data_IF_637957873373
#
_entry.id   IF_637957873373
#
_cell.length_a   1.000
_cell.length_b   1.000
_cell.length_c   1.000
_cell.angle_alpha   90.00
_cell.angle_beta   90.00
_cell.angle_gamma   90.00
#
_symmetry.space_group_name_H-M   'P 1'
#
loop_
_entity.id
_entity.type
_entity.pdbx_description
1 polymer ?
#
# COMPACT_ATOMS: atom_id res chain seq x y z
N UNK A 1 19.35 -5.05 -48.99
CA UNK A 1 18.79 -6.46 -49.53
C UNK A 1 17.98 -6.95 -50.32
N UNK A 2 16.50 -6.38 -49.95
CA UNK A 2 15.59 -6.83 -50.91
C UNK A 2 15.47 -6.25 -52.15
N UNK A 3 16.01 -4.63 -52.30
CA UNK A 3 16.10 -4.44 -53.90
C UNK A 3 17.06 -5.40 -54.84
N UNK A 4 18.20 -5.85 -54.14
CA UNK A 4 19.12 -6.23 -54.63
C UNK A 4 19.31 -7.96 -54.98
N UNK A 5 18.60 -8.76 -53.85
CA UNK A 5 18.20 -10.23 -54.01
C UNK A 5 16.76 -10.71 -52.69
N UNK A 6 15.68 -10.57 -53.23
CA UNK A 6 14.49 -10.72 -51.93
C UNK A 6 14.70 -12.10 -52.09
N UNK A 7 15.23 -13.14 -52.62
CA UNK A 7 14.85 -14.60 -52.13
C UNK A 7 16.03 -14.62 -50.82
N UNK A 8 17.19 -14.17 -51.16
CA UNK A 8 18.31 -14.33 -49.97
C UNK A 8 18.45 -13.61 -49.02
N UNK A 9 16.94 -12.28 -48.97
CA UNK A 9 16.69 -11.71 -47.80
C UNK A 9 16.26 -12.32 -46.87
N UNK A 10 14.81 -12.87 -47.44
CA UNK A 10 13.75 -13.73 -47.09
C UNK A 10 14.60 -14.66 -46.51
N UNK A 11 15.31 -15.46 -46.87
CA UNK A 11 16.16 -16.67 -46.08
C UNK A 11 16.82 -15.92 -45.12
N UNK A 12 17.66 -14.82 -45.19
CA UNK A 12 18.33 -14.47 -43.95
C UNK A 12 17.37 -13.99 -42.55
N UNK A 13 16.49 -13.30 -42.92
CA UNK A 13 14.95 -12.78 -42.09
C UNK A 13 14.14 -14.19 -41.01
N UNK A 14 14.29 -15.19 -41.80
CA UNK A 14 13.69 -16.68 -41.30
C UNK A 14 15.15 -16.99 -40.55
N UNK A 15 16.22 -17.44 -40.87
CA UNK A 15 17.15 -17.77 -40.09
C UNK A 15 17.23 -16.82 -38.44
N UNK A 16 17.56 -15.44 -38.64
CA UNK A 16 17.41 -14.42 -37.51
C UNK A 16 16.06 -14.52 -36.63
N UNK A 17 15.15 -15.28 -37.53
CA UNK A 17 13.80 -15.39 -36.37
C UNK A 17 13.98 -16.30 -36.10
N UNK A 18 14.43 -17.19 -36.71
CA UNK A 18 14.61 -18.97 -35.96
C UNK A 18 15.47 -18.75 -34.73
N UNK A 19 16.71 -18.04 -34.70
CA UNK A 19 17.60 -18.00 -33.91
C UNK A 19 17.26 -16.77 -32.66
N UNK A 20 15.90 -16.12 -33.32
CA UNK A 20 15.59 -15.00 -32.73
C UNK A 20 14.05 -15.96 -31.23
N UNK A 21 13.57 -16.67 -31.82
CA UNK A 21 12.44 -17.83 -31.24
C UNK A 21 13.41 -18.47 -30.64
N UNK A 22 14.81 -19.49 -30.47
CA UNK A 22 15.28 -20.25 -30.00
C UNK A 22 15.98 -19.59 -28.95
N UNK A 23 16.72 -18.06 -28.84
CA UNK A 23 16.74 -17.22 -27.94
C UNK A 23 15.63 -17.21 -27.06
N UNK A 24 14.59 -16.63 -27.46
CA UNK A 24 12.99 -16.24 -26.55
C UNK A 24 12.91 -17.72 -26.27
N UNK A 25 12.65 -18.82 -26.65
CA UNK A 25 11.96 -20.00 -26.14
C UNK A 25 13.07 -20.78 -25.23
N UNK A 26 14.50 -20.56 -24.76
CA UNK A 26 15.42 -21.71 -24.50
C UNK A 26 15.67 -20.87 -22.99
N UNK A 27 15.46 -19.59 -22.93
CA UNK A 27 15.62 -18.55 -22.02
C UNK A 27 16.86 -18.82 -21.42
N UNK A 28 18.15 -18.72 -21.90
CA UNK A 28 19.41 -19.39 -21.20
C UNK A 28 20.01 -18.54 -20.43
N UNK A 29 20.33 -19.10 -18.94
CA UNK A 29 20.40 -18.41 -17.70
C UNK A 29 21.83 -18.09 -18.06
N UNK A 30 22.12 -16.60 -18.62
CA UNK A 30 23.33 -16.76 -19.01
C UNK A 30 24.09 -15.25 -17.84
N UNK A 31 25.46 -15.95 -17.41
CA UNK A 31 25.69 -15.35 -16.19
C UNK A 31 26.44 -13.64 -16.63
N UNK A 32 26.29 -13.33 -17.40
CA UNK A 32 27.30 -12.04 -18.28
C UNK A 32 25.11 -11.29 -18.71
N UNK A 33 25.51 -10.02 -17.17
CA UNK A 33 23.90 -9.53 -17.40
C UNK A 33 22.83 -9.45 -18.72
N UNK A 34 21.58 -9.68 -18.69
CA UNK A 34 20.80 -9.71 -19.47
C UNK A 34 21.13 -7.75 -19.77
N UNK A 35 21.12 -8.04 -21.59
CA UNK A 35 21.01 -6.66 -21.82
C UNK A 35 19.71 -5.64 -21.91
N UNK A 36 18.64 -7.15 -21.91
CA UNK A 36 17.25 -6.30 -20.92
C UNK A 36 17.03 -6.02 -19.79
N UNK A 37 17.76 -5.88 -19.46
CA UNK A 37 18.09 -4.99 -17.29
C UNK A 37 18.84 -4.26 -17.91
N UNK A 38 20.00 -4.09 -18.37
CA UNK A 38 20.45 -3.14 -18.51
C UNK A 38 19.84 -2.15 -19.22
N UNK A 39 18.60 -2.10 -19.99
CA UNK A 39 17.79 -1.49 -20.76
C UNK A 39 16.80 -0.64 -20.20
N UNK A 40 16.01 -1.74 -18.86
CA UNK A 40 15.52 -1.33 -18.14
C UNK A 40 15.60 -0.63 -16.79
N UNK A 41 16.91 -0.53 -16.54
CA UNK A 41 17.41 0.15 -15.78
C UNK A 41 17.90 1.71 -16.47
N UNK A 42 18.22 1.75 -17.75
CA UNK A 42 18.57 2.74 -18.48
C UNK A 42 17.11 3.54 -18.15
N UNK A 43 16.34 3.34 -19.19
CA UNK A 43 14.88 3.78 -19.04
C UNK A 43 14.10 4.51 -17.47
N UNK A 44 14.32 3.19 -16.37
CA UNK A 44 14.09 3.90 -15.46
C UNK A 44 14.33 4.96 -14.70
N UNK A 45 16.03 5.05 -15.30
CA UNK A 45 16.72 6.33 -14.62
C UNK A 45 16.33 7.46 -15.48
N UNK A 46 16.09 7.37 -16.64
CA UNK A 46 15.72 8.99 -17.79
C UNK A 46 14.70 8.53 -17.64
N UNK A 47 13.28 8.06 -16.93
CA UNK A 47 12.14 8.40 -16.80
C UNK A 47 12.07 9.22 -15.44
N UNK A 48 12.72 8.60 -14.21
CA UNK A 48 12.93 9.66 -13.17
C UNK A 48 13.49 10.82 -13.48
N UNK A 49 14.56 10.89 -14.08
CA UNK A 49 15.20 12.36 -14.50
C UNK A 49 14.39 13.04 -15.21
N UNK A 50 13.59 12.52 -16.16
CA UNK A 50 11.89 13.18 -16.62
C UNK A 50 11.15 14.28 -15.66
N UNK A 51 10.63 13.45 -14.99
CA UNK A 51 9.91 13.49 -13.39
C UNK A 51 10.53 14.61 -12.87
N UNK A 52 11.98 14.84 -12.65
CA UNK A 52 12.45 15.91 -11.65
C UNK A 52 11.91 17.31 -11.96
N UNK A 53 12.10 17.22 -13.66
CA UNK A 53 11.79 18.12 -14.21
C UNK A 53 10.42 19.04 -14.73
N UNK A 54 9.80 17.43 -13.90
CA UNK A 54 8.14 18.33 -14.45
C UNK A 54 7.48 19.20 -13.26
N UNK A 55 7.01 19.90 -13.29
CA UNK A 55 6.41 21.50 -12.53
C UNK A 55 5.21 20.41 -11.76
N UNK A 56 5.15 20.65 -10.28
CA UNK A 56 4.22 19.92 -9.56
C UNK A 56 2.75 20.99 -9.54
N UNK A 57 1.35 20.51 -9.45
CA UNK A 57 0.51 20.83 -9.50
C UNK A 57 -0.61 20.13 -8.68
N UNK A 58 -1.02 21.17 -7.83
CA UNK A 58 -2.02 20.31 -6.49
C UNK A 58 -3.10 19.47 -6.84
N UNK A 59 -3.69 19.56 -8.28
CA UNK A 59 -4.78 19.20 -9.14
C UNK A 59 -3.93 17.30 -9.41
N UNK A 60 -2.71 17.37 -9.25
CA UNK A 60 -2.14 16.49 -9.97
C UNK A 60 -1.86 15.48 -8.45
N UNK A 61 -1.79 15.55 -7.30
CA UNK A 61 -1.45 15.22 -6.26
C UNK A 61 -1.74 13.67 -6.20
N UNK A 62 -0.99 12.76 -5.89
CA UNK A 62 -0.91 11.65 -5.40
C UNK A 62 -0.36 11.22 -4.24
N UNK A 63 -1.06 10.09 -3.60
CA UNK A 63 -0.88 9.36 -2.36
C UNK A 63 0.24 8.48 -2.56
N UNK A 64 1.58 8.89 -2.18
CA UNK A 64 3.01 8.30 -1.78
C UNK A 64 2.76 7.42 -0.90
N UNK A 65 3.03 6.51 -0.46
CA UNK A 65 2.50 5.92 1.09
C UNK A 65 4.25 5.36 1.34
N UNK A 66 4.76 5.12 2.73
CA UNK A 66 5.78 4.72 3.49
C UNK A 66 4.73 3.81 4.55
N UNK A 67 4.69 2.62 4.55
CA UNK A 67 4.22 1.91 5.47
C UNK A 67 5.46 1.52 6.51
N UNK A 68 4.85 1.47 7.68
CA UNK A 68 5.56 1.02 8.88
C UNK A 68 4.90 -0.18 9.51
N UNK A 69 4.87 -1.49 8.30
CA UNK A 69 4.44 -3.06 8.74
C UNK A 69 5.23 -3.88 9.52
N UNK A 70 6.88 -3.49 9.35
CA UNK A 70 7.67 -4.40 9.67
C UNK A 70 7.84 -5.85 8.39
N UNK A 71 7.82 -7.03 8.66
CA UNK A 71 7.71 -7.87 7.69
C UNK A 71 6.65 -7.60 6.85
N UNK A 72 6.50 -8.15 5.81
CA UNK A 72 5.28 -7.61 5.15
C UNK A 72 4.16 -8.88 5.65
N UNK A 73 4.11 -9.84 6.06
CA UNK A 73 3.43 -11.16 6.57
C UNK A 73 3.24 -10.73 8.05
N UNK A 74 3.87 -10.05 9.01
CA UNK A 74 3.43 -9.72 10.29
C UNK A 74 1.89 -8.88 10.08
N UNK A 75 1.57 -7.98 8.99
CA UNK A 75 0.77 -7.32 9.19
C UNK A 75 0.10 -6.83 7.72
N UNK A 76 -0.42 -7.92 7.46
CA UNK A 76 -1.18 -8.03 6.06
C UNK A 76 -2.46 -6.92 5.85
N UNK A 77 -3.04 -7.04 6.85
CA UNK A 77 -4.49 -5.89 6.32
C UNK A 77 -4.02 -4.24 6.43
N UNK A 78 -2.79 -4.83 7.09
CA UNK A 78 -2.30 -2.65 6.93
C UNK A 78 -1.99 -2.85 5.19
N UNK A 79 -0.84 -3.64 5.08
CA UNK A 79 -0.50 -3.54 3.99
C UNK A 79 -1.98 -3.51 2.41
N UNK A 80 -2.51 -4.56 2.76
CA UNK A 80 -3.61 -4.43 1.61
C UNK A 80 -4.94 -3.56 1.39
N UNK A 81 -4.55 -2.66 2.65
CA UNK A 81 -5.21 -1.48 2.88
C UNK A 81 -4.27 -0.47 2.01
N UNK A 82 -3.26 -0.47 2.48
CA UNK A 82 -2.33 0.81 1.53
C UNK A 82 -2.40 0.59 0.04
N UNK A 83 -2.35 -0.79 0.06
CA UNK A 83 -2.63 -1.41 -1.62
C UNK A 83 -3.88 -0.76 -1.87
N UNK A 84 -4.61 -0.63 -1.38
CA UNK A 84 -6.06 0.07 -1.81
C UNK A 84 -5.69 1.19 -2.47
N UNK A 85 -5.28 2.25 -1.58
CA UNK A 85 -4.68 3.51 -1.66
C UNK A 85 -4.31 3.77 -2.52
N UNK A 86 -3.08 2.91 -3.26
CA UNK A 86 -2.00 3.20 -4.20
C UNK A 86 -2.49 2.33 -5.43
N UNK A 87 -2.84 1.39 -5.39
CA UNK A 87 -3.17 0.42 -6.59
C UNK A 87 -2.36 0.10 -8.02
N UNK A 88 -0.62 0.33 -7.25
CA UNK A 88 -0.09 0.83 -8.56
C UNK A 88 0.11 1.70 -9.41
N UNK A 89 -0.46 2.59 -9.10
CA UNK A 89 -0.24 4.09 -9.53
C UNK A 89 0.43 5.16 -9.42
N UNK A 90 0.83 4.61 -7.56
CA UNK A 90 1.27 5.67 -7.04
C UNK A 90 2.45 4.88 -5.94
N UNK A 91 3.26 5.39 -5.44
CA UNK A 91 4.43 4.77 -5.48
C UNK A 91 3.91 4.39 -3.50
N UNK A 92 4.16 3.06 -3.64
CA UNK A 92 4.11 2.53 -1.77
C UNK A 92 5.77 1.82 -1.45
N UNK A 93 5.54 2.03 -0.46
CA UNK A 93 7.41 1.68 0.34
C UNK A 93 6.69 1.00 1.33
N UNK A 94 7.33 -0.64 1.81
CA UNK A 94 7.11 -0.95 2.66
C UNK A 94 8.44 -0.80 3.51
N UNK A 95 8.04 -0.05 4.97
CA UNK A 95 9.20 0.23 5.47
C UNK A 95 9.19 -0.81 7.05
N UNK A 96 10.34 -1.39 7.16
CA UNK A 96 10.79 -2.66 7.99
C UNK A 96 12.09 -1.58 8.96
N UNK A 97 11.79 -1.78 10.28
CA UNK A 97 13.06 -1.46 11.15
C UNK A 97 13.67 -2.35 11.86
N UNK A 98 14.59 -3.04 11.60
CA UNK A 98 15.06 -4.01 12.29
C UNK A 98 16.07 -3.57 13.08
N UNK A 99 15.72 -4.35 14.58
CA UNK A 99 17.02 -4.08 15.75
C UNK A 99 18.13 -4.98 15.95
N UNK A 100 18.84 -4.11 16.50
CA UNK A 100 20.30 -4.69 16.39
C UNK A 100 21.20 -4.61 15.16
N UNK A 101 22.73 -4.66 15.19
CA UNK A 101 23.57 -4.99 14.59
C UNK A 101 23.45 -6.05 13.26
N UNK A 102 22.98 -5.84 12.26
CA UNK A 102 22.95 -6.72 10.99
C UNK A 102 23.83 -6.80 9.72
N UNK A 103 24.32 -8.20 9.49
CA UNK A 103 25.14 -8.06 8.36
C UNK A 103 24.67 -8.22 7.12
N UNK A 104 25.94 -7.70 6.12
CA UNK A 104 25.04 -7.36 4.64
C UNK A 104 24.38 -8.30 4.20
N UNK A 105 24.58 -9.98 4.20
CA UNK A 105 23.92 -11.25 3.52
C UNK A 105 22.86 -11.02 4.36
N UNK A 106 22.50 -10.98 5.58
CA UNK A 106 21.29 -11.02 6.28
C UNK A 106 20.55 -9.97 6.20
N UNK A 107 20.53 -9.04 5.52
CA UNK A 107 20.11 -7.67 5.02
C UNK A 107 19.51 -7.81 4.08
N UNK A 108 20.18 -8.30 3.11
CA UNK A 108 19.71 -8.93 1.42
C UNK A 108 19.11 -10.12 1.21
N UNK A 109 19.46 -11.41 2.80
CA UNK A 109 18.05 -11.98 2.71
C UNK A 109 16.69 -11.54 2.97
N UNK A 110 16.63 -10.90 3.80
CA UNK A 110 15.18 -10.12 4.34
C UNK A 110 14.61 -9.26 3.01
N UNK A 111 15.20 -8.77 2.26
CA UNK A 111 15.16 -8.02 1.69
C UNK A 111 14.41 -8.75 0.27
N UNK A 112 14.93 -9.68 0.15
CA UNK A 112 14.79 -10.52 -0.97
C UNK A 112 13.55 -11.63 -0.20
N UNK A 113 13.34 -12.12 0.93
CA UNK A 113 12.28 -12.67 1.53
C UNK A 113 11.39 -11.70 1.35
N UNK A 114 11.26 -10.50 1.69
CA UNK A 114 9.90 -9.81 1.85
C UNK A 114 9.82 -9.59 0.32
N UNK A 115 10.32 -8.87 -0.16
CA UNK A 115 10.17 -9.11 -2.44
C UNK A 115 9.46 -10.36 -2.62
N UNK A 116 10.05 -11.52 -2.92
CA UNK A 116 9.41 -12.35 -2.83
C UNK A 116 7.99 -12.69 -2.51
N UNK A 117 7.69 -12.65 -0.67
CA UNK A 117 6.20 -12.00 -0.26
C UNK A 117 5.52 -11.75 -1.34
N UNK A 118 5.55 -9.82 -1.39
CA UNK A 118 5.17 -8.87 -1.86
C UNK A 118 4.66 -9.72 -3.39
N UNK A 119 5.75 -10.03 -3.97
CA UNK A 119 5.56 -10.37 -5.17
C UNK A 119 4.45 -11.58 -5.36
N UNK A 120 4.45 -12.66 -4.48
CA UNK A 120 3.39 -13.77 -4.02
C UNK A 120 2.30 -13.44 -3.86
N UNK A 121 1.67 -12.20 -3.21
CA UNK A 121 0.52 -11.86 -2.97
C UNK A 121 0.17 -10.69 -3.69
N UNK A 122 0.96 -10.38 -5.14
CA UNK A 122 0.70 -9.14 -6.34
C UNK A 122 0.77 -8.16 -5.57
N UNK A 123 1.31 -7.73 -4.93
CA UNK A 123 1.34 -6.51 -4.56
C UNK A 123 2.78 -5.79 -5.20
N UNK A 124 2.22 -4.64 -5.35
CA UNK A 124 3.23 -3.71 -6.79
C UNK A 124 3.77 -2.43 -5.12
N UNK A 125 4.72 -3.06 -4.41
CA UNK A 125 5.62 -1.80 -4.09
C UNK A 125 7.17 -2.09 -3.59
N UNK A 126 7.79 -1.12 -3.25
CA UNK A 126 9.10 -1.19 -3.00
C UNK A 126 8.80 -1.98 -0.96
N UNK A 127 10.26 -2.46 -0.56
CA UNK A 127 10.56 -2.74 0.11
C UNK A 127 12.08 -2.53 0.82
N UNK A 128 11.85 -1.79 1.95
CA UNK A 128 13.33 -0.66 2.66
C UNK A 128 13.27 -0.90 4.03
N UNK A 129 14.55 -1.82 4.18
CA UNK A 129 14.91 -2.08 5.65
C UNK A 129 16.06 -1.06 6.70
N UNK A 130 15.29 -0.34 7.18
CA UNK A 130 16.46 0.72 7.87
C UNK A 130 16.81 -0.36 9.64
N UNK A 131 18.10 -0.11 9.82
CA UNK A 131 18.98 -0.60 10.96
C UNK A 131 18.58 -0.02 12.26
N UNK A 132 18.61 -0.31 13.28
CA UNK A 132 18.44 0.73 14.51
C UNK A 132 17.71 -0.03 15.58
N UNK A 133 18.30 0.41 17.25
CA UNK A 133 18.03 -0.38 18.00
C UNK A 133 16.56 0.78 18.45
N UNK A 134 16.44 1.45 18.12
CA UNK A 134 15.22 2.58 18.43
C UNK A 134 14.28 2.42 17.39
N UNK A 135 12.85 2.13 17.34
CA UNK A 135 11.99 2.27 16.65
C UNK A 135 11.72 3.64 15.82
N UNK A 136 11.73 4.74 16.78
CA UNK A 136 11.51 6.01 16.64
C UNK A 136 12.91 6.35 15.38
N UNK A 137 14.03 6.12 15.59
CA UNK A 137 14.99 6.52 14.85
C UNK A 137 15.31 6.02 13.44
N UNK A 138 14.87 4.64 13.51
CA UNK A 138 14.74 3.80 12.61
C UNK A 138 14.08 4.26 10.89
N UNK A 139 12.61 4.65 11.67
CA UNK A 139 11.33 4.97 10.95
C UNK A 139 11.44 6.68 10.73
N UNK A 140 12.24 7.10 11.55
CA UNK A 140 13.09 8.53 11.05
C UNK A 140 13.85 8.76 9.92
N UNK A 141 14.30 7.71 9.91
CA UNK A 141 15.53 7.49 8.60
C UNK A 141 15.00 6.71 7.50
N UNK A 142 13.83 5.95 7.61
CA UNK A 142 13.12 5.80 6.28
C UNK A 142 12.60 7.07 5.75
N UNK A 143 11.66 7.50 7.06
CA UNK A 143 10.86 8.78 6.44
C UNK A 143 11.96 9.55 5.76
N UNK A 144 13.09 10.10 6.03
CA UNK A 144 13.80 11.27 5.83
C UNK A 144 14.78 10.65 4.06
N UNK A 145 15.12 9.07 4.40
CA UNK A 145 15.14 8.67 2.96
C UNK A 145 14.91 8.02 2.02
N UNK A 146 13.82 7.34 2.00
CA UNK A 146 13.09 6.71 1.04
C UNK A 146 12.71 7.39 -0.12
N UNK A 147 12.81 6.80 -0.77
CA UNK A 147 12.55 7.07 -2.45
C UNK A 147 13.90 7.77 -3.38
N UNK A 148 13.51 8.13 -4.45
CA UNK A 148 14.40 9.18 -5.19
C UNK A 148 13.70 9.59 -6.21
N UNK A 149 14.39 10.86 -5.74
CA UNK A 149 13.88 12.55 -6.58
C UNK A 149 12.49 12.82 -6.10
N UNK A 150 11.53 13.23 -7.70
CA UNK A 150 10.04 13.08 -7.05
C UNK A 150 9.40 11.75 -6.15
N UNK A 151 10.06 10.71 -6.56
CA UNK A 151 9.24 9.37 -6.26
C UNK A 151 9.79 9.26 -4.80
N UNK A 152 9.00 10.14 -4.31
CA UNK A 152 8.86 10.00 -2.44
C UNK A 152 7.87 10.00 -1.32
N UNK A 153 8.36 9.16 -0.53
CA UNK A 153 6.62 9.01 0.56
C UNK A 153 6.15 10.75 0.88
N UNK A 154 5.05 10.38 0.75
CA UNK A 154 4.37 12.12 1.27
C UNK A 154 3.13 11.52 2.16
N UNK A 155 2.93 10.25 2.54
CA UNK A 155 1.55 9.73 3.78
C UNK A 155 2.41 8.85 4.39
N UNK A 156 3.01 8.40 5.56
CA UNK A 156 3.41 8.08 6.42
C UNK A 156 1.81 7.10 7.00
N UNK A 157 1.79 5.72 6.85
CA UNK A 157 0.63 4.93 7.38
C UNK A 157 1.11 4.18 8.53
N UNK A 158 0.49 4.23 9.95
CA UNK A 158 1.21 3.13 10.62
C UNK A 158 -0.27 2.25 11.44
N UNK A 159 0.51 1.37 11.91
CA UNK A 159 -0.47 0.46 12.68
C UNK A 159 -0.95 1.45 13.72
N UNK A 160 -2.04 1.20 14.44
CA UNK A 160 -2.56 1.88 15.85
C UNK A 160 -1.62 0.91 17.20
N UNK A 161 -1.55 1.35 17.69
CA UNK A 161 -0.85 0.62 18.77
C UNK A 161 -1.80 0.03 20.28
N UNK A 162 -2.32 -1.20 19.99
CA UNK A 162 -3.40 -1.11 20.35
C UNK A 162 -3.31 -2.09 21.78
N UNK A 163 -1.57 -2.46 21.78
CA UNK A 163 -1.22 -2.58 23.47
C UNK A 163 -0.91 -1.46 24.32
N UNK A 164 -0.95 -0.13 23.79
CA UNK A 164 -0.57 0.84 24.61
C UNK A 164 -0.77 1.15 25.75
N UNK A 165 -1.18 0.29 26.60
CA UNK A 165 -1.95 0.21 28.04
C UNK A 165 -0.63 -0.59 28.74
N UNK A 166 -0.43 -1.44 27.96
CA UNK A 166 0.77 -3.34 28.38
C UNK A 166 1.78 -3.05 28.18
N UNK A 167 2.19 -2.13 26.85
CA UNK A 167 3.50 -2.00 26.39
C UNK A 167 4.17 -0.83 27.59
N UNK A 168 5.60 -1.47 26.87
CA UNK A 168 6.67 -0.73 27.87
C UNK A 168 6.66 0.58 27.41
N UNK A 169 6.62 1.84 28.68
CA UNK A 169 6.44 3.12 27.97
C UNK A 169 7.57 3.56 27.18
N UNK A 170 8.66 3.35 26.99
CA UNK A 170 9.63 3.58 25.57
C UNK A 170 9.48 3.60 24.19
N UNK A 171 8.39 2.34 24.77
CA UNK A 171 8.10 2.18 22.99
C UNK A 171 6.42 2.50 22.71
N UNK A 172 5.82 3.39 23.72
CA UNK A 172 5.08 4.03 23.47
C UNK A 172 5.43 5.70 23.19
N UNK A 173 6.44 6.18 23.80
CA UNK A 173 7.59 7.22 23.17
C UNK A 173 7.57 6.92 21.81
N UNK A 174 8.61 5.81 21.28
CA UNK A 174 9.08 6.25 20.20
C UNK A 174 7.71 6.41 19.39
N UNK A 175 6.69 5.31 19.59
CA UNK A 175 5.74 5.47 18.33
C UNK A 175 4.72 6.96 18.57
N UNK A 176 4.53 7.63 19.67
CA UNK A 176 4.66 8.92 19.28
C UNK A 176 5.83 9.75 18.20
N UNK A 177 7.06 9.62 18.88
CA UNK A 177 7.98 10.48 18.42
C UNK A 177 7.93 10.29 16.86
N UNK A 178 7.56 9.09 16.27
CA UNK A 178 7.56 8.79 14.92
C UNK A 178 6.58 9.85 14.11
N UNK A 179 5.37 10.34 15.05
CA UNK A 179 3.77 10.60 14.33
C UNK A 179 4.67 12.27 14.69
N UNK A 180 5.40 12.81 15.60
CA UNK A 180 6.00 13.91 15.77
C UNK A 180 7.37 14.32 14.61
N UNK A 181 7.56 13.56 14.28
CA UNK A 181 8.87 13.44 13.34
C UNK A 181 8.36 13.51 11.93
N UNK A 182 7.21 12.63 11.64
CA UNK A 182 6.41 13.15 10.39
C UNK A 182 5.36 14.17 10.12
N UNK A 183 5.06 14.73 11.04
CA UNK A 183 4.21 16.71 11.19
C UNK A 183 5.73 17.39 10.88
N UNK A 184 7.00 17.04 11.18
CA UNK A 184 8.06 17.87 11.26
C UNK A 184 8.94 17.48 10.13
N UNK A 185 8.78 16.51 9.09
CA UNK A 185 9.06 16.51 8.06
C UNK A 185 8.07 16.54 7.06
N UNK A 186 6.70 17.29 7.69
CA UNK A 186 5.69 17.45 6.52
C UNK A 186 5.15 16.48 5.79
N UNK A 187 5.07 15.72 6.68
CA UNK A 187 4.37 14.10 6.11
C UNK A 187 3.19 13.67 6.22
N UNK A 188 1.88 13.40 5.91
CA UNK A 188 0.80 13.24 6.34
C UNK A 188 0.60 12.28 7.26
N UNK A 189 -0.36 11.81 8.13
CA UNK A 189 -0.39 10.77 8.46
C UNK A 189 -1.49 10.19 8.78
N UNK A 190 -1.49 9.02 8.91
CA UNK A 190 -2.02 7.91 8.89
C UNK A 190 -2.33 6.68 9.52
N UNK A 191 -3.26 6.86 10.52
CA UNK A 191 -3.43 5.46 11.37
C UNK A 191 -4.39 4.38 11.19
N UNK A 192 -4.04 3.26 10.73
CA UNK A 192 -5.47 2.42 10.75
C UNK A 192 -5.22 1.51 12.06
N UNK A 193 -7.03 1.86 12.29
CA UNK A 193 -7.20 0.93 13.57
C UNK A 193 -8.36 0.13 13.43
N UNK A 194 -7.90 -1.36 13.42
CA UNK A 194 -8.92 -2.41 13.52
C UNK A 194 -9.42 -3.06 14.95
N UNK A 195 -10.54 -3.56 14.89
CA UNK A 195 -10.87 -4.01 16.45
C UNK A 195 -10.09 -5.24 16.66
N UNK A 196 -10.13 -6.29 16.12
CA UNK A 196 -9.00 -7.45 16.26
C UNK A 196 -7.27 -7.14 16.57
N UNK A 197 -7.08 -5.96 16.24
CA UNK A 197 -5.23 -5.50 15.67
C UNK A 197 -5.21 -6.12 14.54
N UNK A 198 -3.64 -6.01 14.69
CA UNK A 198 -2.93 -5.66 13.15
C UNK A 198 -2.04 -6.75 13.18
N UNK A 199 -1.32 -7.10 14.46
CA UNK A 199 -0.38 -7.81 14.12
C UNK A 199 -0.41 -9.15 14.75
N UNK A 200 -0.04 -10.24 13.06
CA UNK A 200 0.03 -11.83 12.87
C UNK A 200 0.94 -12.49 13.03
N UNK A 201 2.03 -11.48 13.47
CA UNK A 201 3.56 -12.05 13.85
C UNK A 201 3.54 -13.55 14.68
N UNK A 202 2.90 -13.36 15.61
CA UNK A 202 3.11 -14.33 16.80
C UNK A 202 2.33 -15.47 16.02
N UNK A 203 1.73 -16.12 14.81
CA UNK A 203 0.05 -16.79 14.28
C UNK A 203 0.52 -16.88 13.42
N UNK A 204 1.31 -16.70 12.09
CA UNK A 204 1.58 -16.83 10.98
C UNK A 204 3.47 -17.55 11.00
N UNK A 205 3.16 -17.96 10.78
CA UNK A 205 4.41 -18.75 10.14
C UNK A 205 5.55 -18.51 8.81
N UNK A 206 6.76 -17.81 9.54
CA UNK A 206 7.21 -17.25 8.20
C UNK A 206 8.05 -17.94 7.54
N UNK A 207 8.01 -19.68 7.94
CA UNK A 207 8.67 -20.35 7.55
C UNK A 207 8.01 -21.33 6.09
N UNK A 208 7.44 -20.51 5.27
CA UNK A 208 6.70 -21.39 4.54
C UNK A 208 8.07 -21.86 3.00
N UNK A 209 8.50 -23.13 3.22
CA UNK A 209 10.24 -23.10 2.14
C UNK A 209 9.84 -22.79 0.92
N UNK A 210 11.04 -22.26 0.82
CA UNK A 210 11.55 -21.77 -1.02
C UNK A 210 11.45 -22.97 -1.49
N UNK A 211 10.53 -23.73 -2.08
CA UNK A 211 10.56 -24.96 -2.72
C UNK A 211 9.21 -25.38 -3.47
N UNK A 212 9.66 -24.57 -4.62
CA UNK A 212 9.40 -24.84 -5.36
C UNK A 212 9.17 -23.98 -6.88
N UNK A 213 10.57 -23.98 -7.13
CA UNK A 213 10.56 -23.15 -8.73
C UNK A 213 9.72 -23.65 -9.51
N UNK A 214 8.41 -23.39 -9.73
CA UNK A 214 7.52 -23.83 -11.05
C UNK A 214 6.25 -23.53 -10.95
N UNK A 215 6.15 -22.81 -12.20
CA UNK A 215 5.05 -21.95 -12.37
C UNK A 215 3.87 -21.07 -11.81
N UNK A 216 4.74 -19.56 -11.86
CA UNK A 216 4.51 -18.52 -11.57
C UNK A 216 4.33 -17.80 -12.74
N UNK A 217 5.68 -17.76 -13.30
CA UNK A 217 6.07 -16.84 -14.51
C UNK A 217 4.98 -17.29 -15.77
N UNK A 218 4.26 -18.19 -15.97
CA UNK A 218 3.59 -18.71 -16.91
C UNK A 218 1.76 -18.28 -16.71
N UNK A 219 1.79 -16.95 -16.18
CA UNK A 219 0.60 -16.74 -16.27
C UNK A 219 0.41 -14.70 -15.37
N UNK A 220 1.38 -14.26 -15.80
CA UNK A 220 1.89 -12.60 -15.70
C UNK A 220 2.21 -12.02 -17.32
N UNK A 221 2.24 -12.85 -18.32
CA UNK A 221 2.34 -12.73 -19.72
C UNK A 221 1.29 -12.27 -20.04
N UNK A 222 0.07 -13.04 -20.02
CA UNK A 222 -1.39 -12.80 -20.46
C UNK A 222 -1.98 -11.78 -20.40
N UNK A 223 -1.25 -11.09 -19.01
CA UNK A 223 -2.42 -9.45 -18.38
C UNK A 223 -1.80 -8.57 -18.70
N UNK A 224 -1.16 -8.60 -19.24
CA UNK A 224 -0.25 -7.24 -19.80
C UNK A 224 0.71 -7.31 -21.22
N UNK A 225 -0.15 -7.40 -22.10
CA UNK A 225 0.62 -7.22 -23.51
C UNK A 225 -1.22 -6.73 -24.21
N UNK A 226 -1.61 -5.61 -23.75
CA UNK A 226 -2.45 -4.71 -24.66
C UNK A 226 -1.25 -3.83 -25.64
N UNK A 227 -1.89 -4.36 -27.02
CA UNK A 227 -1.74 -3.95 -28.35
C UNK A 227 -1.05 -2.54 -28.25
N UNK A 228 0.24 -2.51 -28.77
CA UNK A 228 0.69 -0.99 -29.52
C UNK A 228 1.09 -1.28 -30.73
N UNK A 229 0.10 -1.17 -31.32
CA UNK A 229 0.71 -1.11 -33.29
C UNK A 229 1.10 0.66 -33.64
N UNK A 230 1.87 1.16 -33.68
CA UNK A 230 2.28 2.24 -34.55
C UNK A 230 1.70 1.93 -35.96
N UNK A 231 1.27 2.74 -36.71
CA UNK A 231 1.86 3.87 -37.57
C UNK A 231 0.42 4.86 -38.22
N UNK A 232 0.93 5.98 -38.32
CA UNK A 232 0.82 7.18 -39.45
C UNK A 232 -0.66 7.65 -39.93
N UNK A 233 -1.02 8.46 -39.75
CA UNK A 233 -1.62 9.76 -40.44
C UNK A 233 -2.93 9.37 -42.03
N UNK A 234 -3.28 9.42 -41.34
CA UNK A 234 -4.06 10.74 -42.54
C UNK A 234 -6.04 10.78 -42.14
N UNK A 235 -6.19 12.41 -42.26
CA UNK A 235 -7.94 12.18 -42.48
C UNK A 235 -9.33 11.50 -42.89
N UNK A 236 -10.55 11.70 -42.11
CA UNK A 236 -11.32 11.55 -42.71
C UNK A 236 -12.71 10.58 -42.08
N UNK A 237 -13.51 11.60 -41.94
CA UNK A 237 -14.73 10.74 -41.12
C UNK A 237 -15.49 10.71 -42.55
N UNK A 238 -16.44 9.28 -42.47
CA UNK A 238 -17.51 9.41 -41.58
C UNK A 238 -18.19 7.47 -42.06
N UNK A 239 -19.04 7.07 -41.23
CA UNK A 239 -20.49 6.27 -41.89
C UNK A 239 -19.97 5.01 -40.63
N UNK A 240 -20.98 4.18 -40.05
CA UNK A 240 -21.23 2.59 -39.91
C UNK A 240 -22.19 2.42 -40.91
N UNK A 241 -22.00 0.86 -41.28
CA UNK A 241 -23.21 -0.16 -41.41
C UNK A 241 -22.81 -1.61 -40.64
N UNK A 242 -23.33 -2.02 -40.12
CA UNK A 242 -23.95 -3.06 -39.94
C UNK A 242 -23.81 -4.51 -40.05
N UNK A 243 -23.28 -5.24 -39.62
CA UNK A 243 -23.45 -6.64 -39.39
C UNK A 243 -23.47 -7.60 -40.82
N UNK A 244 -22.48 -8.84 -40.56
CA UNK A 244 -22.72 -9.98 -40.95
C UNK A 244 -22.10 -10.75 -39.96
N UNK A 245 -23.19 -11.85 -39.94
CA UNK A 245 -22.60 -13.42 -39.05
C UNK A 245 -21.94 -14.16 -39.90
N UNK A 246 -20.81 -15.18 -39.68
CA UNK A 246 -20.86 -16.83 -39.61
C UNK A 246 -19.50 -16.78 -39.23
N UNK A 247 -19.20 -17.36 -37.74
CA UNK A 247 -20.02 -18.75 -37.74
C UNK A 247 -18.74 -19.62 -37.60
N UNK A 248 -18.04 -20.10 -36.26
CA UNK A 248 -17.53 -21.19 -35.98
C UNK A 248 -17.26 -21.93 -34.78
N UNK A 249 -17.98 -22.69 -34.29
CA UNK A 249 -17.72 -23.44 -32.98
C UNK A 249 -16.91 -23.81 -32.88
N UNK A 250 -15.90 -23.83 -31.30
CA UNK A 250 -15.85 -25.18 -30.63
C UNK A 250 -15.38 -24.11 -29.35
N UNK A 251 -15.70 -25.51 -27.93
CA UNK A 251 -15.34 -24.81 -26.84
C UNK A 251 -14.68 -24.45 -25.53
N UNK A 252 -15.91 -23.53 -25.36
CA UNK A 252 -16.12 -22.33 -24.15
C UNK A 252 -16.59 -23.71 -22.89
N UNK A 253 -15.45 -24.01 -22.74
CA UNK A 253 -15.78 -24.48 -21.22
C UNK A 253 -16.21 -23.73 -19.76
N UNK A 254 -17.64 -23.58 -19.74
CA UNK A 254 -18.13 -22.73 -18.49
C UNK A 254 -17.93 -23.32 -17.28
N UNK A 255 -16.41 -22.75 -16.99
CA UNK A 255 -15.92 -22.95 -15.92
C UNK A 255 -17.11 -21.75 -14.91
N UNK A 256 -18.17 -22.25 -13.96
CA UNK A 256 -18.82 -21.54 -13.32
C UNK A 256 -18.10 -20.52 -12.48
N UNK A 257 -18.55 -19.28 -12.01
CA UNK A 257 -18.08 -18.32 -10.59
C UNK A 257 -17.48 -19.04 -9.50
N UNK A 258 -18.65 -20.26 -9.35
CA UNK A 258 -17.94 -21.13 -8.15
C UNK A 258 -16.77 -21.78 -8.28
N UNK A 259 -16.45 -22.23 -9.47
CA UNK A 259 -15.00 -22.72 -9.85
C UNK A 259 -13.70 -22.17 -9.02
N UNK A 260 -13.84 -20.69 -9.68
CA UNK A 260 -12.74 -19.78 -9.59
C UNK A 260 -13.14 -19.00 -8.27
N UNK A 261 -13.87 -18.96 -7.86
CA UNK A 261 -13.97 -18.78 -6.31
C UNK A 261 -13.53 -19.73 -5.33
N UNK A 262 -13.58 -21.20 -5.71
CA UNK A 262 -13.27 -22.43 -4.69
C UNK A 262 -11.77 -21.79 -4.95
N UNK A 263 -11.10 -21.90 -5.98
CA UNK A 263 -9.40 -22.43 -6.20
C UNK A 263 -9.17 -21.04 -5.74
N UNK A 264 -9.75 -19.58 -5.67
CA UNK A 264 -9.18 -18.57 -5.05
C UNK A 264 -9.10 -18.93 -3.38
N UNK A 265 -10.27 -19.54 -2.82
CA UNK A 265 -10.45 -19.83 -1.55
C UNK A 265 -9.27 -20.82 -0.75
N UNK A 266 -8.55 -21.63 -1.54
CA UNK A 266 -7.68 -23.02 -1.48
C UNK A 266 -6.51 -22.17 -1.73
N UNK A 267 -6.02 -20.81 -2.08
CA UNK A 267 -4.95 -20.47 -2.73
C UNK A 267 -4.48 -19.52 -1.54
N UNK A 268 -5.68 -18.50 -0.95
CA UNK A 268 -6.01 -17.93 0.33
C UNK A 268 -4.99 -18.78 1.19
N UNK A 269 -6.05 -20.00 1.63
CA UNK A 269 -5.45 -20.92 2.95
C UNK A 269 -4.15 -21.88 2.60
N UNK A 270 -3.26 -21.79 1.34
CA UNK A 270 -1.93 -22.01 1.49
C UNK A 270 -1.30 -21.06 1.64
N UNK A 271 -1.72 -19.80 1.70
CA UNK A 271 -0.92 -18.37 1.68
C UNK A 271 -1.16 -17.82 3.28
N UNK A 272 -1.99 -18.30 3.97
CA UNK A 272 -1.54 -17.80 5.28
C UNK A 272 -1.43 -18.89 6.55
N UNK A 273 -0.72 -20.26 6.41
CA UNK A 273 -0.94 -20.84 7.51
C UNK A 273 -0.38 -20.67 8.87
N UNK A 274 -0.69 -21.12 9.98
CA UNK A 274 -0.06 -21.32 11.01
C UNK A 274 1.40 -22.43 11.10
N UNK A 275 1.99 -21.98 12.61
CA UNK A 275 3.09 -22.72 12.80
C UNK A 275 2.83 -24.37 12.28
N UNK A 276 4.12 -24.49 11.32
CA UNK A 276 4.33 -26.27 11.15
C UNK A 276 3.23 -26.23 9.98
N UNK A 277 2.85 -24.97 9.49
CA UNK A 277 1.88 -25.17 8.19
C UNK A 277 0.24 -25.67 8.73
N UNK A 278 0.07 -25.82 9.81
CA UNK A 278 -1.09 -25.68 10.12
C UNK A 278 -1.89 -24.62 9.70
N UNK A 279 -3.96 -25.26 8.76
CA UNK A 279 -4.44 -23.99 8.41
C UNK A 279 -5.48 -23.24 9.45
N UNK A 280 -5.08 -21.80 9.16
CA UNK A 280 -5.76 -20.83 10.56
C UNK A 280 -7.28 -21.22 10.27
N UNK A 281 -7.90 -20.65 11.72
CA UNK A 281 -8.99 -20.71 11.92
C UNK A 281 -10.06 -19.79 10.70
N UNK A 282 -10.91 -20.35 10.24
CA UNK A 282 -11.90 -18.93 9.09
C UNK A 282 -11.63 -17.95 9.32
N UNK A 283 -12.20 -17.41 10.84
CA UNK A 283 -12.16 -16.18 11.17
C UNK A 283 -11.02 -15.07 10.74
N UNK A 284 -9.96 -15.67 11.36
CA UNK A 284 -8.67 -15.25 11.17
C UNK A 284 -8.11 -14.89 9.86
N UNK A 285 -8.48 -15.85 9.21
CA UNK A 285 -8.10 -15.74 7.58
C UNK A 285 -8.87 -14.62 6.76
N UNK A 286 -10.35 -14.45 7.20
CA UNK A 286 -11.32 -13.51 6.53
C UNK A 286 -11.06 -11.94 7.13
N UNK A 287 -10.16 -12.34 8.80
CA UNK A 287 -9.65 -10.99 9.01
C UNK A 287 -8.53 -10.39 8.62
N UNK A 288 -7.76 -11.26 8.05
CA UNK A 288 -6.31 -10.92 7.55
C UNK A 288 -6.31 -10.59 6.01
N UNK A 289 -7.62 -10.98 5.24
CA UNK A 289 -8.27 -10.81 3.59
C UNK A 289 -8.51 -9.91 3.36
N UNK A 290 -9.74 -9.10 4.39
CA UNK A 290 -10.41 -8.16 4.73
C UNK A 290 -10.77 -7.30 3.87
N UNK A 291 -9.66 -7.05 3.46
CA UNK A 291 -9.19 -5.36 2.21
C UNK A 291 -9.15 -6.14 0.87
N UNK A 292 -8.93 -7.39 0.61
CA UNK A 292 -9.28 -8.03 -0.57
C UNK A 292 -10.28 -8.50 -1.05
N UNK A 293 -11.42 -8.83 -0.58
CA UNK A 293 -12.45 -9.05 -0.09
C UNK A 293 -13.48 -8.04 -0.56
N UNK A 294 -14.24 -8.16 -1.51
CA UNK A 294 -15.54 -7.57 -2.05
C UNK A 294 -16.44 -7.61 -1.07
N UNK A 295 -16.62 -5.79 -0.75
CA UNK A 295 -17.85 -5.71 0.14
C UNK A 295 -18.91 -5.25 -0.14
N UNK A 296 -19.78 -6.10 0.60
CA UNK A 296 -20.97 -6.06 -0.22
C UNK A 296 -22.23 -5.40 0.71
N UNK A 297 -22.07 -4.02 0.04
CA UNK A 297 -22.75 -3.01 0.21
C UNK A 297 -21.71 -2.43 1.96
N UNK A 298 -22.51 -0.90 1.68
CA UNK A 298 -21.69 -0.41 3.09
C UNK A 298 -21.88 1.11 2.93
N UNK A 299 -21.31 1.97 3.93
CA UNK A 299 -21.03 3.31 4.20
C UNK A 299 -19.67 3.57 4.51
N UNK A 300 -18.94 4.21 4.11
CA UNK A 300 -17.77 4.94 3.91
C UNK A 300 -17.82 6.28 4.97
N UNK A 301 -18.14 6.55 6.15
CA UNK A 301 -18.80 7.72 6.77
C UNK A 301 -16.95 8.44 6.84
N UNK A 302 -16.84 9.89 6.74
CA UNK A 302 -15.92 10.42 6.75
C UNK A 302 -16.06 11.57 8.02
N UNK A 303 -15.15 11.46 8.75
CA UNK A 303 -15.46 13.17 10.27
C UNK A 303 -14.54 14.16 9.35
N UNK A 304 -15.05 14.87 8.80
CA UNK A 304 -14.18 16.34 8.34
C UNK A 304 -14.19 17.26 9.36
N UNK A 305 -13.65 17.35 10.40
CA UNK A 305 -13.49 18.09 11.37
C UNK A 305 -12.77 19.54 11.40
N UNK A 306 -11.56 19.42 10.75
CA UNK A 306 -10.56 20.09 10.59
C UNK A 306 -10.04 19.89 9.01
N UNK A 307 -9.75 21.41 8.45
CA UNK A 307 -9.05 21.78 7.04
C UNK A 307 -8.18 21.40 7.09
N UNK A 308 -7.60 19.66 6.53
CA UNK A 308 -6.52 19.24 6.07
C UNK A 308 -5.78 19.60 4.88
N UNK A 309 -6.55 20.27 4.32
CA UNK A 309 -5.84 19.81 2.31
C UNK A 309 -6.57 19.51 1.90
N UNK A 310 -7.69 18.52 2.14
CA UNK A 310 -8.55 17.69 1.65
C UNK A 310 -8.11 16.26 1.46
N UNK A 311 -7.30 15.68 1.94
CA UNK A 311 -6.48 14.61 2.30
C UNK A 311 -7.69 13.69 2.47
N UNK A 312 -8.07 14.02 3.68
CA UNK A 312 -9.41 12.55 4.54
C UNK A 312 -10.31 12.90 3.68
N UNK A 313 -10.81 13.91 2.54
CA UNK A 313 -12.32 12.94 1.29
C UNK A 313 -11.26 12.63 0.38
N UNK A 314 -9.67 12.85 0.05
CA UNK A 314 -9.24 12.05 -1.03
C UNK A 314 -9.30 10.58 -1.39
N UNK A 315 -8.84 10.27 0.05
CA UNK A 315 -8.33 8.92 0.86
C UNK A 315 -9.79 7.80 0.68
N UNK A 316 -10.68 8.77 1.02
CA UNK A 316 -12.13 7.56 1.01
C UNK A 316 -12.52 7.57 -0.61
N UNK A 317 -12.75 8.69 -1.51
CA UNK A 317 -13.04 8.57 -2.97
C UNK A 317 -11.99 7.85 -3.10
N UNK A 318 -10.73 7.85 -3.37
CA UNK A 318 -10.06 6.56 -3.89
C UNK A 318 -10.55 5.29 -3.51
N UNK A 319 -10.79 5.07 -2.31
CA UNK A 319 -11.35 3.55 -1.98
C UNK A 319 -12.92 3.05 -2.53
N UNK A 320 -13.91 4.08 -2.76
CA UNK A 320 -14.79 3.77 -3.61
C UNK A 320 -14.17 3.23 -5.02
N UNK A 321 -13.23 4.13 -5.93
CA UNK A 321 -13.16 3.62 -7.11
C UNK A 321 -12.33 2.35 -6.87
N UNK A 322 -12.41 1.62 -6.20
CA UNK A 322 -11.91 0.22 -5.89
C UNK A 322 -12.78 -0.53 -6.13
N UNK A 323 -12.44 -1.87 -6.64
CA UNK A 323 -13.59 -2.71 -7.16
C UNK A 323 -14.30 -3.18 -5.50
N UNK A 324 -13.47 -3.30 -4.74
CA UNK A 324 -13.93 -3.89 -3.16
C UNK A 324 -14.73 -3.22 -2.19
N UNK A 325 -14.53 -1.77 -3.13
CA UNK A 325 -15.40 -0.44 -1.99
C UNK A 325 -16.59 0.12 -2.82
N UNK A 326 -16.70 -0.28 -4.23
CA UNK A 326 -17.29 -0.37 -5.43
C UNK A 326 -18.91 0.39 -5.44
N UNK A 327 -19.50 -0.77 -4.67
CA UNK A 327 -20.31 -0.18 -4.14
C UNK A 327 -21.00 0.29 -2.43
N UNK A 328 -20.10 0.83 -2.00
CA UNK A 328 -20.35 1.92 -0.75
C UNK A 328 -20.35 3.26 -0.91
N UNK A 329 -21.40 3.30 -0.52
CA UNK A 329 -21.52 4.91 -0.18
C UNK A 329 -20.89 5.81 0.42
N UNK A 330 -20.49 7.07 0.02
CA UNK A 330 -19.53 7.93 0.65
C UNK A 330 -20.31 8.76 1.64
N UNK A 331 -20.52 8.90 3.05
CA UNK A 331 -21.25 10.38 3.73
C UNK A 331 -19.47 11.09 4.60
N UNK A 332 -20.05 12.61 4.29
CA UNK A 332 -19.59 13.18 4.98
C UNK A 332 -20.22 14.05 6.41
N UNK A 333 -19.23 14.09 6.92
CA UNK A 333 -19.48 14.61 8.55
C UNK A 333 -19.32 15.64 8.64
N UNK A 334 -19.14 17.19 8.50
CA UNK A 334 -18.69 18.59 8.86
C UNK A 334 -19.38 19.26 10.01
N UNK A 335 -18.26 20.05 10.63
CA UNK A 335 -18.76 20.96 11.71
C UNK A 335 -18.94 22.50 10.97
N UNK A 336 -18.58 22.72 9.82
CA UNK A 336 -18.53 23.98 8.36
C UNK A 336 -19.77 23.46 7.97
N UNK A 337 -20.82 24.96 8.03
CA UNK A 337 -21.35 25.23 6.60
C UNK A 337 -20.95 25.03 5.01
N UNK A 338 -20.74 24.03 4.58
CA UNK A 338 -19.83 23.65 3.48
C UNK A 338 -19.84 24.42 2.00
N UNK A 339 -19.76 25.63 2.17
CA UNK A 339 -18.76 25.94 0.41
C UNK A 339 -17.73 25.11 0.29
N UNK A 340 -16.65 24.33 0.73
CA UNK A 340 -15.36 23.60 -0.09
C UNK A 340 -15.78 22.54 -0.57
N UNK A 341 -17.02 21.56 -0.10
CA UNK A 341 -17.03 20.24 -0.87
C UNK A 341 -18.16 20.22 -2.27
N UNK A 342 -18.67 21.65 -2.39
CA UNK A 342 -18.75 21.61 -3.68
C UNK A 342 -17.49 21.60 -4.86
N UNK A 343 -16.23 22.10 -4.17
CA UNK A 343 -14.88 22.71 -4.98
C UNK A 343 -14.32 21.19 -5.83
N UNK A 344 -14.28 19.73 -4.78
CA UNK A 344 -13.72 18.54 -4.68
C UNK A 344 -14.61 17.88 -6.37
N UNK A 345 -15.53 18.58 -6.59
CA UNK A 345 -16.17 17.00 -7.71
C UNK A 345 -16.66 15.71 -7.23
N UNK A 346 -16.79 15.83 -5.97
CA UNK A 346 -16.53 13.89 -5.10
C UNK A 346 -18.25 13.99 -5.17
N UNK A 347 -18.16 12.86 -5.67
CA UNK A 347 -20.09 12.00 -5.60
C UNK A 347 -20.17 11.65 -4.14
N UNK A 348 -20.71 12.23 -2.97
CA UNK A 348 -21.27 11.90 -1.54
C UNK A 348 -22.60 11.50 -1.74
N UNK A 349 -23.05 10.61 -0.68
CA UNK A 349 -24.79 10.40 -0.85
C UNK A 349 -24.89 11.20 0.09
N UNK A 350 -24.64 11.92 1.34
CA UNK A 350 -25.05 12.86 2.34
C UNK A 350 -23.87 13.66 3.20
N UNK A 351 -24.06 14.74 3.62
CA UNK A 351 -23.51 15.53 4.08
C UNK A 351 -24.11 15.86 5.33
N UNK A 352 -23.74 15.23 6.60
CA UNK A 352 -24.59 15.52 7.96
C UNK A 352 -23.77 17.00 8.82
N UNK A 353 -24.21 17.79 9.01
CA UNK A 353 -23.59 18.92 9.95
C UNK A 353 -23.71 18.70 11.45
N UNK A 354 -22.66 18.29 11.82
CA UNK A 354 -22.49 17.89 13.29
C UNK A 354 -22.50 19.58 14.27
N UNK A 355 -23.45 20.11 14.95
CA UNK A 355 -23.69 20.97 15.75
C UNK A 355 -23.15 20.67 17.12
N UNK A 356 -22.84 19.59 17.37
CA UNK A 356 -22.64 19.47 18.68
C UNK A 356 -21.28 19.34 19.55
N UNK A 357 -20.33 19.59 18.37
CA UNK A 357 -18.52 19.33 18.47
C UNK A 357 -18.47 20.15 19.84
N UNK A 358 -18.49 21.52 20.02
CA UNK A 358 -18.40 22.05 21.26
C UNK A 358 -18.95 22.07 22.48
N UNK A 359 -19.98 21.18 22.28
CA UNK A 359 -21.11 20.76 23.69
C UNK A 359 -19.50 19.65 24.66
N UNK A 360 -19.69 20.11 25.58
CA UNK A 360 -18.64 19.52 26.78
C UNK A 360 -19.43 18.13 26.92
N UNK A 361 -18.53 17.48 26.69
CA UNK A 361 -18.63 16.19 27.41
C UNK A 361 -19.37 15.78 28.68
N UNK A 362 -19.98 14.68 28.77
CA UNK A 362 -20.82 14.18 29.68
C UNK A 362 -19.88 13.54 31.04
N UNK A 363 -20.38 13.43 32.13
CA UNK A 363 -20.06 13.35 33.49
C UNK A 363 -19.35 12.26 33.19
N UNK A 364 -20.22 11.36 32.46
CA UNK A 364 -19.91 9.67 32.39
C UNK A 364 -18.63 9.80 31.55
N UNK A 365 -18.48 10.08 30.55
CA UNK A 365 -17.39 10.33 29.39
C UNK A 365 -16.24 10.60 30.30
N UNK A 366 -16.05 12.10 31.41
CA UNK A 366 -15.30 12.63 32.18
C UNK A 366 -14.70 11.59 32.54
N UNK A 367 -15.66 10.41 33.62
CA UNK A 367 -15.15 10.01 34.67
C UNK A 367 -14.27 8.22 34.01
N UNK A 368 -14.83 7.89 33.04
CA UNK A 368 -14.15 7.34 32.19
C UNK A 368 -12.61 7.39 31.36
N UNK A 369 -12.58 8.80 31.05
CA UNK A 369 -11.15 9.58 30.40
C UNK A 369 -10.74 9.49 31.64
N UNK A 370 -11.04 9.74 32.94
CA UNK A 370 -9.46 9.97 34.23
C UNK A 370 -9.67 8.83 34.59
N UNK A 371 -10.19 7.72 34.66
CA UNK A 371 -9.84 6.20 35.15
C UNK A 371 -9.13 5.86 33.70
N UNK A 372 -9.26 5.92 32.67
CA UNK A 372 -8.24 5.58 31.66
C UNK A 372 -6.52 6.26 31.70
N UNK A 373 -6.28 7.59 32.17
CA UNK A 373 -5.36 8.21 32.55
C UNK A 373 -4.12 8.29 33.70
N UNK A 374 -5.28 7.39 34.77
CA UNK A 374 -4.93 7.20 36.40
C UNK A 374 -3.72 6.65 36.24
N UNK A 375 -3.71 5.63 35.69
CA UNK A 375 -2.06 5.16 35.53
C UNK A 375 -0.62 6.09 35.20
N UNK A 376 -1.03 6.95 34.32
CA UNK A 376 0.00 8.00 33.96
C UNK A 376 -0.20 9.25 33.79
N UNK A 377 -0.75 9.48 35.50
CA UNK A 377 -0.78 10.59 36.30
C UNK A 377 0.54 10.60 37.36
N UNK A 378 1.35 11.11 36.97
CA UNK A 378 2.63 11.14 37.92
C UNK A 378 1.59 11.84 39.15
N UNK A 379 2.47 11.44 40.24
CA UNK A 379 2.19 11.86 41.90
C UNK A 379 2.74 12.88 42.00
N UNK A 380 2.66 14.39 41.51
CA UNK A 380 2.79 15.79 41.60
C UNK A 380 3.24 15.72 43.11
N UNK A 381 4.62 15.16 43.55
CA UNK A 381 5.43 15.28 44.63
C UNK A 381 6.15 16.78 44.71
N UNK A 382 5.37 17.73 45.59
CA UNK A 382 6.05 19.11 45.13
C UNK A 382 7.51 19.37 45.79
N UNK A 383 8.07 18.61 45.32
CA UNK A 383 9.48 18.52 45.64
C UNK A 383 10.46 18.09 44.79
N UNK A 384 11.07 19.11 44.30
CA UNK A 384 12.62 19.10 43.33
C UNK A 384 12.46 18.65 41.85
N UNK A 385 13.20 19.88 41.91
CA UNK A 385 13.91 20.67 40.30
C UNK A 385 13.45 20.16 38.99
N UNK A 386 13.74 21.48 38.43
CA UNK A 386 13.29 22.18 36.97
C UNK A 386 14.55 21.66 36.22
N UNK A 387 13.87 20.51 35.46
CA UNK A 387 15.26 20.02 35.05
C UNK A 387 13.58 19.03 33.66
N UNK A 388 14.14 19.91 32.36
CA UNK A 388 13.69 19.54 30.88
C UNK A 388 12.98 18.53 30.69
N UNK A 389 12.53 17.37 31.87
CA UNK A 389 11.70 16.44 31.52
C UNK A 389 10.06 16.23 31.67
N UNK A 390 9.44 17.54 32.35
CA UNK A 390 8.35 17.88 32.84
C UNK A 390 7.53 19.16 31.31
N UNK A 391 8.46 19.60 31.08
CA UNK A 391 7.84 20.00 29.55
C UNK A 391 7.45 19.28 28.67
N UNK A 392 8.15 18.47 28.60
CA UNK A 392 8.05 17.46 27.12
C UNK A 392 6.38 16.96 27.49
N UNK A 393 6.37 16.33 28.47
CA UNK A 393 5.17 15.39 29.12
C UNK A 393 3.74 16.74 29.31
N UNK A 394 3.92 17.53 29.48
CA UNK A 394 3.33 18.36 29.56
C UNK A 394 2.53 19.00 28.33
N UNK A 395 3.53 18.93 27.18
CA UNK A 395 2.88 19.21 26.27
C UNK A 395 2.42 17.63 25.12
N UNK A 396 3.02 16.54 26.06
CA UNK A 396 2.41 15.22 25.23
C UNK A 396 0.65 15.37 26.08
N UNK A 397 0.93 15.96 27.12
CA UNK A 397 -0.25 15.62 27.99
C UNK A 397 -1.89 16.83 26.97
N UNK A 398 -1.17 17.78 26.78
CA UNK A 398 -2.06 18.96 26.23
C UNK A 398 -1.91 18.62 24.15
N UNK A 399 -1.16 17.98 23.85
CA UNK A 399 -1.22 17.34 22.68
C UNK A 399 -2.26 16.32 22.60
N UNK A 400 -2.33 15.29 23.49
CA UNK A 400 -3.16 13.93 22.87
C UNK A 400 -4.59 14.76 23.44
N UNK A 401 -4.96 15.47 24.46
CA UNK A 401 -6.85 16.21 24.33
C UNK A 401 -6.64 17.18 22.60
N UNK A 402 -5.61 17.29 21.83
CA UNK A 402 -6.34 17.66 20.60
C UNK A 402 -6.22 16.52 19.88
N UNK A 403 -5.45 15.16 19.68
CA UNK A 403 -5.37 14.03 18.97
C UNK A 403 -6.59 13.45 18.94
N UNK A 404 -7.37 12.98 19.96
CA UNK A 404 -8.47 11.92 20.48
C UNK A 404 -10.15 12.85 20.28
N UNK A 405 -10.27 13.56 19.15
CA UNK A 405 -11.52 14.25 18.07
C UNK A 405 -10.89 13.89 16.77
#
# INVERSE_FOLDING_TARGET
MFMIQWEVALATFGIIMTFYLLVHYRKPEANWGSSTQAQVYSTALKNSHALNKTAEHVKNYRPQLLILSGPPSSRPSLLDFAYLLTKANSLLIVGHVAKGPMKHSERATLIQMGNAWLQRHGIKSFYDIAVSDRFDWGAKSLLQLSGLGKLRPNIILLGFKADWRSCNPSDMLQYFNVIHDAFDNHTAVGILRLQEGLDYSEILDEKVPVGEKETLETKISDISLGKTEAEASSSSVPQVPQTNHLGDETGKKKGGKGEKMKQKKQWLSRMYCGPNGIPLPKTVVENLTRFQQKQKGGRIDVWWLYDDGGLTILLPYILTQRAQFSSASLRVYDYSLAALLSKFRIDYSDVVVVADIQKKATPETHQEFDALIEPFKQQVNETRELGTCTKKIQIAQNNFCRFVL
#
